data_IF_801980987417
#
_entry.id   IF_801980987417
#
_cell.length_a   1.000
_cell.length_b   1.000
_cell.length_c   1.000
_cell.angle_alpha   90.00
_cell.angle_beta   90.00
_cell.angle_gamma   90.00
#
_symmetry.space_group_name_H-M   'P 1'
#
loop_
_entity.id
_entity.type
_entity.pdbx_description
1 polymer ?
#
# COMPACT_ATOMS: atom_id res chain seq x y z
N UNK A 1 25.09 -41.74 17.62
CA UNK A 1 26.23 -40.09 16.61
C UNK A 1 25.26 -39.31 16.24
N UNK A 2 24.76 -38.47 16.48
CA UNK A 2 23.86 -37.87 16.00
C UNK A 2 24.28 -36.75 15.18
N UNK A 3 23.80 -36.28 14.15
CA UNK A 3 24.56 -34.98 13.37
C UNK A 3 23.07 -34.06 13.34
N UNK A 4 23.60 -33.05 13.73
CA UNK A 4 22.71 -31.76 14.08
C UNK A 4 22.76 -31.43 12.39
N UNK A 5 21.76 -31.26 11.87
CA UNK A 5 21.39 -30.44 10.60
C UNK A 5 20.69 -28.87 10.81
N UNK A 6 21.50 -28.24 10.63
CA UNK A 6 21.37 -26.16 11.33
C UNK A 6 20.52 -25.54 10.36
N UNK A 7 19.55 -25.48 10.58
CA UNK A 7 18.49 -24.56 9.62
C UNK A 7 18.74 -23.00 9.55
N UNK A 8 19.41 -23.03 8.51
CA UNK A 8 20.01 -21.80 7.73
C UNK A 8 18.68 -21.28 7.18
N UNK A 9 17.68 -20.29 7.45
CA UNK A 9 16.92 -19.26 7.24
C UNK A 9 15.82 -18.28 7.64
N UNK A 10 17.15 -17.94 8.97
CA UNK A 10 16.18 -17.01 9.76
C UNK A 10 16.85 -15.80 10.13
N UNK A 11 18.31 -15.59 9.30
CA UNK A 11 19.39 -14.96 10.09
C UNK A 11 19.39 -13.76 8.92
N UNK A 12 18.76 -13.23 8.05
CA UNK A 12 18.83 -12.24 7.03
C UNK A 12 18.76 -11.00 6.97
N UNK A 13 18.02 -10.78 8.32
CA UNK A 13 16.77 -9.33 8.39
C UNK A 13 17.36 -8.36 9.38
N UNK A 14 18.54 -8.38 10.35
CA UNK A 14 18.73 -7.91 11.58
C UNK A 14 19.81 -6.80 11.56
N UNK A 15 20.94 -6.71 10.51
CA UNK A 15 22.31 -6.04 10.69
C UNK A 15 21.77 -5.16 9.36
N UNK A 16 21.33 -4.15 9.35
CA UNK A 16 22.06 -3.14 8.69
C UNK A 16 21.14 -1.79 8.50
N UNK A 17 21.13 -1.57 9.89
CA UNK A 17 20.41 0.23 10.36
C UNK A 17 21.22 1.07 11.65
N UNK A 18 22.42 0.99 11.10
CA UNK A 18 22.75 2.22 12.35
C UNK A 18 22.98 3.36 11.94
N UNK A 19 22.24 3.84 12.49
CA UNK A 19 21.96 5.49 12.70
C UNK A 19 23.19 6.05 13.12
N UNK A 20 23.81 7.65 11.87
CA UNK A 20 24.44 8.91 12.47
C UNK A 20 23.95 9.74 12.07
N UNK A 21 23.48 10.83 13.02
CA UNK A 21 22.81 12.04 12.83
C UNK A 21 23.62 12.98 11.93
N UNK A 22 23.30 13.54 11.20
CA UNK A 22 24.01 14.14 10.24
C UNK A 22 23.89 15.87 11.08
N UNK A 23 24.30 16.50 11.02
CA UNK A 23 24.85 17.85 11.50
C UNK A 23 24.19 19.05 10.92
N UNK A 24 23.02 19.99 11.32
CA UNK A 24 22.65 20.57 10.86
C UNK A 24 23.77 22.08 10.54
N UNK A 25 23.69 22.50 8.87
CA UNK A 25 24.48 23.75 8.58
C UNK A 25 23.51 24.77 8.54
N UNK A 26 23.24 26.12 9.67
CA UNK A 26 22.79 27.41 9.30
C UNK A 26 22.89 27.83 8.14
N UNK A 27 22.10 28.29 7.46
CA UNK A 27 22.36 29.55 6.41
C UNK A 27 21.52 30.60 6.58
N UNK A 28 22.41 31.29 7.66
CA UNK A 28 21.57 33.09 7.40
C UNK A 28 22.09 33.82 6.08
N UNK A 29 20.50 34.24 5.46
CA UNK A 29 20.74 35.68 4.54
C UNK A 29 19.47 36.20 4.75
N UNK A 30 20.00 37.58 3.68
CA UNK A 30 19.51 38.76 4.42
C UNK A 30 18.14 39.33 3.63
N UNK A 31 17.14 40.03 4.57
CA UNK A 31 16.27 40.63 3.99
C UNK A 31 16.87 41.87 2.68
N UNK A 32 16.48 42.11 1.43
CA UNK A 32 16.15 43.40 0.78
C UNK A 32 14.53 43.48 0.24
N UNK A 33 14.34 44.65 0.88
CA UNK A 33 13.21 45.14 0.77
C UNK A 33 12.81 46.03 -0.67
N UNK A 34 11.89 45.96 -1.27
CA UNK A 34 11.73 47.09 -2.44
C UNK A 34 10.28 47.50 -2.60
N UNK A 35 9.66 48.30 -2.86
CA UNK A 35 8.70 49.46 -3.15
C UNK A 35 7.71 49.35 -4.35
N UNK A 36 6.27 49.24 -3.75
CA UNK A 36 5.04 49.96 -4.33
C UNK A 36 5.10 50.18 -5.79
N UNK A 37 3.89 50.09 -6.61
CA UNK A 37 2.84 50.97 -7.60
C UNK A 37 2.06 50.29 -8.40
N UNK A 38 0.89 50.01 -8.91
CA UNK A 38 -0.32 51.03 -8.88
C UNK A 38 -0.72 51.03 -10.06
N UNK A 39 -1.92 50.76 -9.69
CA UNK A 39 -3.38 50.82 -10.97
C UNK A 39 -3.38 50.00 -11.68
N UNK A 40 -4.43 49.29 -12.11
CA UNK A 40 -5.76 49.58 -12.92
C UNK A 40 -6.82 48.78 -12.57
N UNK A 41 -7.94 48.99 -12.63
CA UNK A 41 -9.10 47.96 -12.62
C UNK A 41 -9.34 47.53 -13.97
N UNK A 42 -10.03 46.28 -14.79
CA UNK A 42 -10.43 45.75 -15.88
C UNK A 42 -11.52 44.91 -15.04
N UNK A 43 -12.51 44.98 -15.19
CA UNK A 43 -14.09 44.29 -14.65
C UNK A 43 -13.53 43.02 -16.33
N UNK A 44 -13.21 42.28 -15.78
CA UNK A 44 -13.67 40.80 -17.10
C UNK A 44 -14.74 39.64 -16.55
N UNK A 45 -15.49 39.71 -17.11
CA UNK A 45 -16.43 39.21 -16.71
C UNK A 45 -15.65 37.23 -17.27
N UNK A 46 -15.96 37.17 -15.69
CA UNK A 46 -15.45 35.36 -15.81
C UNK A 46 -17.17 34.62 -16.23
N UNK A 47 -16.14 34.06 -17.27
CA UNK A 47 -16.67 32.96 -18.16
C UNK A 47 -16.53 31.62 -17.05
N UNK A 48 -17.39 31.26 -16.57
CA UNK A 48 -16.92 30.54 -15.79
C UNK A 48 -15.77 29.49 -15.70
N UNK A 49 -14.87 29.26 -15.88
CA UNK A 49 -13.49 27.92 -15.53
C UNK A 49 -14.46 27.04 -14.46
N UNK A 50 -14.73 26.04 -15.82
CA UNK A 50 -14.81 24.75 -14.86
C UNK A 50 -13.55 24.44 -14.21
N UNK A 51 -13.93 24.33 -13.01
CA UNK A 51 -12.38 23.47 -12.28
C UNK A 51 -12.25 22.62 -12.54
N UNK A 52 -10.72 22.17 -13.44
CA UNK A 52 -9.88 21.44 -13.56
C UNK A 52 -10.03 20.64 -12.35
N UNK A 53 -10.60 19.36 -12.40
CA UNK A 53 -10.05 19.07 -11.12
C UNK A 53 -8.19 18.81 -11.40
N UNK A 54 -8.02 18.66 -9.72
CA UNK A 54 -6.50 18.58 -9.70
C UNK A 54 -6.01 17.67 -10.45
N UNK A 55 -4.37 17.87 -10.71
CA UNK A 55 -3.59 17.02 -11.23
C UNK A 55 -3.78 15.75 -10.77
N UNK A 56 -3.71 13.98 -11.34
CA UNK A 56 -3.25 13.18 -10.48
C UNK A 56 -1.90 12.97 -9.98
N UNK A 57 -2.09 12.70 -8.76
CA UNK A 57 -0.96 12.51 -8.15
C UNK A 57 -0.68 10.37 -7.44
N UNK A 58 0.70 10.40 -7.45
CA UNK A 58 0.75 8.85 -7.17
C UNK A 58 1.45 9.46 -5.47
N UNK A 59 1.07 8.66 -4.88
CA UNK A 59 1.63 8.72 -2.89
C UNK A 59 2.52 7.33 -2.92
N UNK A 60 3.31 7.70 -2.64
CA UNK A 60 4.34 6.84 -2.09
C UNK A 60 4.31 6.69 -0.38
N UNK A 61 4.34 5.73 0.26
CA UNK A 61 4.79 5.91 1.93
C UNK A 61 6.36 5.32 1.56
N UNK A 62 6.77 6.19 2.77
CA UNK A 62 8.20 5.73 2.35
C UNK A 62 8.92 5.48 4.28
N UNK A 63 8.65 4.24 4.30
CA UNK A 63 9.28 3.77 5.78
C UNK A 63 10.54 4.09 6.38
N UNK A 64 11.45 4.47 5.59
CA UNK A 64 12.82 4.79 6.25
C UNK A 64 12.83 6.14 6.33
N UNK A 65 12.35 6.94 5.91
CA UNK A 65 12.25 8.50 5.52
C UNK A 65 11.30 9.03 6.78
N UNK A 66 10.52 8.53 7.08
CA UNK A 66 9.31 8.52 7.82
C UNK A 66 8.01 9.76 7.01
N UNK A 67 7.80 9.35 5.68
CA UNK A 67 7.77 10.46 4.86
C UNK A 67 6.71 10.08 3.74
N UNK A 68 5.40 10.58 3.14
CA UNK A 68 4.86 10.47 2.20
C UNK A 68 4.82 11.38 0.67
N UNK A 69 6.09 10.45 0.24
CA UNK A 69 5.83 11.11 -1.52
C UNK A 69 4.91 11.53 -1.88
N UNK A 70 4.90 12.81 -2.96
CA UNK A 70 3.53 12.98 -3.59
C UNK A 70 4.30 13.34 -5.07
N UNK A 71 4.17 12.27 -5.76
CA UNK A 71 4.76 12.25 -7.23
C UNK A 71 3.75 12.70 -8.39
N UNK A 72 4.38 13.29 -9.31
CA UNK A 72 3.71 13.91 -10.75
C UNK A 72 3.85 12.82 -11.67
N UNK A 73 2.65 11.81 -11.92
CA UNK A 73 2.64 10.58 -12.80
C UNK A 73 3.36 11.14 -14.37
N UNK A 74 2.55 12.14 -14.36
CA UNK A 74 3.07 12.98 -16.30
C UNK A 74 4.16 13.52 -16.13
N UNK A 75 5.19 13.20 -15.49
CA UNK A 75 6.94 14.05 -15.24
C UNK A 75 7.41 12.23 -14.41
N UNK A 76 6.91 12.17 -13.73
CA UNK A 76 7.71 11.19 -12.72
C UNK A 76 8.57 11.52 -11.68
N UNK A 77 8.64 13.00 -11.17
CA UNK A 77 9.01 13.55 -10.36
C UNK A 77 8.17 13.74 -9.01
N UNK A 78 8.72 13.95 -8.05
CA UNK A 78 8.62 13.92 -6.44
C UNK A 78 8.19 15.59 -6.30
N UNK A 79 6.75 15.93 -6.28
CA UNK A 79 6.61 17.45 -6.09
C UNK A 79 6.87 17.90 -4.70
N UNK A 80 6.17 17.00 -3.97
CA UNK A 80 6.59 16.76 -2.07
C UNK A 80 6.98 16.08 -1.65
N UNK A 81 8.01 15.85 -0.47
CA UNK A 81 7.41 14.68 0.51
C UNK A 81 6.99 15.53 1.83
N UNK A 82 6.27 14.46 2.47
CA UNK A 82 4.78 15.26 3.41
C UNK A 82 5.82 13.95 4.89
N UNK A 83 6.25 14.63 6.10
CA UNK A 83 6.95 13.73 7.08
C UNK A 83 5.54 13.65 7.31
N UNK A 84 5.23 12.69 8.36
CA UNK A 84 4.31 11.64 9.12
C UNK A 84 4.93 11.47 10.06
N UNK A 85 4.23 11.41 11.33
CA UNK A 85 4.28 11.31 12.55
C UNK A 85 4.39 10.20 12.95
N UNK A 86 5.19 9.56 14.08
CA UNK A 86 5.26 8.58 14.89
C UNK A 86 6.20 7.14 14.49
N UNK A 87 6.39 6.17 14.47
CA UNK A 87 7.69 5.31 14.38
C UNK A 87 7.58 5.06 12.60
N UNK A 88 6.63 4.63 11.57
CA UNK A 88 6.65 4.34 10.54
C UNK A 88 5.20 4.39 9.34
N UNK A 89 5.32 4.89 8.69
CA UNK A 89 3.99 4.82 7.46
C UNK A 89 4.55 3.55 7.04
N UNK A 90 3.48 2.37 6.51
CA UNK A 90 4.11 1.40 5.87
C UNK A 90 2.57 1.40 4.42
N UNK A 91 1.86 1.78 4.54
CA UNK A 91 0.35 2.08 3.31
C UNK A 91 -0.02 2.96 3.34
N UNK A 92 -0.76 3.58 2.28
CA UNK A 92 -1.21 4.96 2.09
C UNK A 92 -2.50 4.28 1.29
N UNK A 93 -3.99 5.37 1.70
CA UNK A 93 -4.99 5.37 0.96
C UNK A 93 -5.35 7.14 0.65
N UNK A 94 -5.65 7.07 0.06
CA UNK A 94 -6.65 8.18 -1.04
C UNK A 94 -7.79 8.49 -0.55
N UNK A 95 -8.52 9.63 -0.31
CA UNK A 95 -10.13 9.40 -0.47
C UNK A 95 -10.66 9.83 -1.83
N UNK A 96 -11.83 9.64 -2.17
CA UNK A 96 -12.37 9.83 -3.47
C UNK A 96 -12.09 11.30 -4.19
N UNK A 97 -11.95 11.61 -3.75
CA UNK A 97 -11.86 13.33 -4.13
C UNK A 97 -10.42 14.06 -4.11
N UNK A 98 -9.42 13.17 -3.93
CA UNK A 98 -8.32 13.19 -4.71
C UNK A 98 -7.79 14.46 -3.31
N UNK A 99 -7.93 14.55 -2.32
CA UNK A 99 -7.73 16.11 -1.28
C UNK A 99 -7.16 15.44 -0.01
N UNK A 100 -7.26 14.65 0.81
CA UNK A 100 -6.76 14.02 2.04
C UNK A 100 -5.87 12.36 1.04
N UNK A 101 -5.23 11.81 2.07
CA UNK A 101 -4.17 10.72 2.48
C UNK A 101 -4.48 10.40 3.81
N UNK A 102 -4.28 8.84 3.94
CA UNK A 102 -4.28 8.29 5.30
C UNK A 102 -3.14 7.77 5.15
N UNK A 103 -2.26 8.16 5.92
CA UNK A 103 -0.74 7.09 6.50
C UNK A 103 -1.04 6.27 7.40
N UNK A 104 -1.51 4.91 7.76
CA UNK A 104 -1.54 4.32 9.35
C UNK A 104 -0.11 4.10 9.59
N UNK A 105 0.15 4.39 10.83
CA UNK A 105 1.33 4.44 11.58
C UNK A 105 1.47 2.77 12.16
N UNK A 106 2.48 2.09 11.74
CA UNK A 106 2.44 0.65 12.21
C UNK A 106 3.51 0.48 13.34
N UNK A 107 4.55 -0.03 13.20
CA UNK A 107 5.60 -0.04 14.48
C UNK A 107 7.05 0.39 13.83
N UNK A 108 7.92 0.06 14.61
CA UNK A 108 9.42 0.17 14.46
C UNK A 108 10.04 -1.07 14.13
N UNK A 109 9.36 -2.23 13.81
CA UNK A 109 9.20 -3.92 13.53
C UNK A 109 8.67 -3.95 12.73
N UNK A 110 9.44 -5.37 12.05
CA UNK A 110 8.10 -6.42 11.19
C UNK A 110 6.81 -6.67 11.87
N UNK A 111 6.29 -7.84 11.14
CA UNK A 111 5.13 -8.40 11.68
C UNK A 111 5.63 -9.58 12.92
N UNK A 112 4.72 -9.30 13.68
CA UNK A 112 5.02 -10.36 14.79
C UNK A 112 6.24 -10.35 15.71
N UNK A 113 7.03 -9.61 15.89
CA UNK A 113 8.29 -8.56 16.34
C UNK A 113 8.10 -7.99 17.52
N UNK A 114 8.51 -7.94 18.73
CA UNK A 114 8.68 -7.15 19.83
C UNK A 114 9.03 -5.35 19.37
N UNK A 115 8.56 -4.45 19.13
CA UNK A 115 9.05 -3.12 19.17
C UNK A 115 7.93 -2.43 19.74
N UNK A 116 7.78 -0.75 19.48
CA UNK A 116 7.05 0.02 19.43
C UNK A 116 5.46 0.04 18.63
N UNK A 117 4.31 -0.25 19.31
CA UNK A 117 2.99 -0.59 18.44
C UNK A 117 2.72 1.04 18.15
N UNK A 118 2.42 1.05 16.41
CA UNK A 118 1.65 2.44 16.35
C UNK A 118 0.31 2.40 16.76
N UNK A 119 -0.19 3.76 16.92
CA UNK A 119 -1.43 3.65 17.70
C UNK A 119 -2.19 4.91 16.56
N UNK A 120 -1.71 5.17 15.92
CA UNK A 120 -2.22 6.50 15.01
C UNK A 120 -2.39 6.39 13.65
N UNK A 121 -2.98 7.42 12.76
CA UNK A 121 -3.11 7.28 11.31
C UNK A 121 -3.32 8.98 10.86
N UNK A 122 -2.09 8.94 10.35
CA UNK A 122 -1.81 10.88 10.06
C UNK A 122 -2.77 10.94 8.56
N UNK A 123 -3.29 12.30 8.50
CA UNK A 123 -4.60 12.46 7.68
C UNK A 123 -3.83 13.39 7.61
N UNK A 124 -3.54 13.49 6.01
CA UNK A 124 -2.54 14.06 5.02
C UNK A 124 -3.88 15.51 4.36
N UNK A 125 -3.56 16.98 4.16
CA UNK A 125 -3.79 17.72 3.13
C UNK A 125 -3.30 17.34 2.34
N UNK A 126 -3.64 16.82 1.13
CA UNK A 126 -2.86 16.78 -0.16
C UNK A 126 -2.15 18.27 -1.09
N UNK A 127 -3.11 19.43 -0.72
CA UNK A 127 -3.26 20.25 -1.67
C UNK A 127 -2.34 21.39 -0.30
N UNK A 128 -2.49 21.12 0.77
CA UNK A 128 -1.53 21.90 1.79
C UNK A 128 -0.21 21.19 1.87
N UNK A 129 -0.17 20.09 1.58
CA UNK A 129 1.05 19.12 1.76
C UNK A 129 1.85 19.05 3.24
N UNK A 130 0.29 18.32 4.53
CA UNK A 130 0.79 18.58 5.80
C UNK A 130 -0.24 17.67 6.20
N UNK A 131 0.48 17.16 7.11
CA UNK A 131 -0.43 16.40 8.13
C UNK A 131 -1.95 17.64 8.69
N UNK A 132 -2.90 17.24 8.44
CA UNK A 132 -3.90 18.26 8.89
C UNK A 132 -4.46 17.63 9.80
N UNK A 133 -4.75 16.36 10.14
CA UNK A 133 -5.03 15.90 11.73
C UNK A 133 -4.62 14.76 11.74
N UNK A 134 -5.01 13.81 13.18
CA UNK A 134 -4.49 12.51 13.42
C UNK A 134 -5.86 11.62 14.17
N UNK A 135 -6.06 10.43 13.63
CA UNK A 135 -6.77 9.61 14.20
C UNK A 135 -6.03 9.02 15.31
N UNK A 136 -6.25 9.07 16.49
CA UNK A 136 -6.08 8.09 17.63
C UNK A 136 -6.41 6.95 17.97
N UNK A 137 -6.22 5.73 18.47
CA UNK A 137 -6.75 4.85 18.59
C UNK A 137 -6.69 4.90 20.12
N UNK A 138 -5.72 5.53 21.15
CA UNK A 138 -5.82 5.19 22.41
C UNK A 138 -4.71 4.31 23.10
N UNK A 139 -3.92 3.66 22.07
CA UNK A 139 -3.72 2.02 22.51
C UNK A 139 -2.74 1.58 21.06
N UNK A 140 -1.49 0.60 21.46
CA UNK A 140 -0.98 0.38 20.67
C UNK A 140 -1.57 -1.11 19.78
N UNK A 141 -2.16 -0.27 18.32
CA UNK A 141 -2.73 -1.80 17.56
C UNK A 141 -1.88 -2.17 15.90
N UNK A 142 -1.32 -1.39 15.99
CA UNK A 142 -0.40 -1.61 15.14
C UNK A 142 -1.51 -1.29 13.48
N UNK A 143 -1.62 -0.36 13.45
CA UNK A 143 -2.51 -0.05 11.99
C UNK A 143 -1.96 -0.22 10.96
N UNK A 144 -2.22 -0.90 9.78
CA UNK A 144 -1.33 -1.08 8.77
C UNK A 144 -1.93 -0.98 7.07
N UNK A 145 -2.75 -1.44 7.22
CA UNK A 145 -3.38 -1.55 5.61
C UNK A 145 -4.70 -0.30 5.54
N UNK A 146 -4.34 0.50 5.00
CA UNK A 146 -5.77 1.54 4.99
C UNK A 146 -6.46 1.24 3.41
N UNK A 147 -8.09 1.13 3.54
CA UNK A 147 -8.98 0.52 2.09
C UNK A 147 -9.67 1.93 2.04
N UNK A 148 -9.83 2.98 1.75
CA UNK A 148 -11.41 3.55 1.24
C UNK A 148 -12.01 2.99 0.16
N UNK A 149 -13.37 2.30 0.98
CA UNK A 149 -14.55 1.95 0.21
C UNK A 149 -15.25 3.11 -0.02
N UNK A 150 -15.60 3.60 -1.36
CA UNK A 150 -16.26 4.19 -2.08
C UNK A 150 -17.86 3.74 -2.35
N UNK A 151 -18.40 2.55 -2.11
CA UNK A 151 -19.60 2.23 -1.63
C UNK A 151 -20.40 3.17 -0.49
N UNK A 152 -19.37 2.28 0.83
CA UNK A 152 -19.94 2.72 2.30
C UNK A 152 -19.93 4.40 2.55
N UNK A 153 -18.39 4.63 1.88
CA UNK A 153 -17.97 6.09 2.23
C UNK A 153 -16.96 6.01 3.38
N UNK A 154 -16.74 4.62 3.70
CA UNK A 154 -15.91 4.29 4.76
C UNK A 154 -14.46 4.12 5.00
N UNK A 155 -13.70 4.51 5.68
CA UNK A 155 -12.14 4.09 5.66
C UNK A 155 -12.05 2.75 6.72
N UNK A 156 -11.65 1.92 6.21
CA UNK A 156 -11.20 0.57 6.75
C UNK A 156 -9.70 0.31 7.05
N UNK A 157 -9.49 0.28 8.16
CA UNK A 157 -7.61 0.06 8.11
C UNK A 157 -7.71 -1.37 9.59
N UNK A 158 -6.68 -2.42 9.08
CA UNK A 158 -6.38 -3.51 9.67
C UNK A 158 -5.37 -2.51 10.95
N UNK A 159 -6.09 -3.08 12.00
CA UNK A 159 -5.42 -3.18 13.45
C UNK A 159 -4.92 -4.37 13.70
N UNK A 160 -3.54 -4.58 13.67
CA UNK A 160 -3.17 -6.01 13.76
C UNK A 160 -3.23 -6.34 15.41
N UNK A 161 -2.83 -6.04 16.49
CA UNK A 161 -2.92 -6.32 17.60
C UNK A 161 -4.59 -6.48 18.11
N UNK A 162 -5.76 -5.56 17.61
CA UNK A 162 -6.41 -5.80 17.79
C UNK A 162 -7.73 -6.71 17.49
N UNK A 163 -6.63 -7.70 16.00
CA UNK A 163 -7.14 -8.52 15.50
C UNK A 163 -8.68 -7.99 14.41
N UNK A 164 -8.70 -6.91 14.03
CA UNK A 164 -10.00 -6.89 13.88
C UNK A 164 -9.50 -5.31 12.12
N UNK A 165 -10.22 -5.65 11.23
CA UNK A 165 -10.47 -4.32 10.71
C UNK A 165 -11.54 -2.98 11.32
N UNK A 166 -10.71 -1.76 11.68
CA UNK A 166 -11.40 -0.96 12.52
C UNK A 166 -11.95 0.19 10.96
N UNK A 167 -13.28 0.41 11.68
CA UNK A 167 -14.09 1.23 10.58
C UNK A 167 -14.26 2.77 10.77
N UNK A 168 -13.75 3.55 10.19
CA UNK A 168 -13.25 5.05 10.22
C UNK A 168 -14.16 5.51 9.44
N UNK A 169 -15.02 6.85 9.73
CA UNK A 169 -15.89 7.87 8.96
C UNK A 169 -14.91 8.87 8.97
N UNK A 170 -14.58 8.92 7.50
CA UNK A 170 -13.71 10.24 7.33
C UNK A 170 -13.99 11.16 7.26
N UNK A 171 -15.29 11.29 7.31
CA UNK A 171 -15.51 13.20 7.75
C UNK A 171 -15.79 13.24 8.64
N UNK A 172 -15.74 12.40 10.22
CA UNK A 172 -16.09 12.80 11.41
C UNK A 172 -14.53 12.71 11.91
N UNK A 173 -13.67 11.75 11.29
CA UNK A 173 -12.28 11.30 11.50
C UNK A 173 -12.62 9.95 12.77
N UNK A 174 -13.81 10.05 13.22
CA UNK A 174 -14.11 8.70 14.02
C UNK A 174 -13.68 7.34 14.18
N UNK A 175 -13.16 6.69 15.09
CA UNK A 175 -13.66 5.13 14.60
C UNK A 175 -15.37 4.97 15.09
N UNK A 176 -16.02 4.44 14.25
CA UNK A 176 -17.47 4.19 14.30
C UNK A 176 -17.75 2.35 14.42
N UNK A 177 -16.64 1.74 14.22
CA UNK A 177 -16.77 0.32 14.85
C UNK A 177 -15.76 -0.51 14.06
N UNK A 178 -15.73 -1.77 14.16
CA UNK A 178 -14.59 -2.71 14.02
C UNK A 178 -15.46 -4.42 13.54
N UNK A 179 -14.57 -4.82 12.37
CA UNK A 179 -14.94 -5.88 11.85
C UNK A 179 -13.44 -7.42 12.55
N UNK A 180 -14.08 -8.18 13.46
CA UNK A 180 -13.28 -8.86 13.55
C UNK A 180 -12.54 -9.87 12.83
N UNK A 181 -11.62 -10.02 12.54
CA UNK A 181 -10.80 -11.19 11.66
C UNK A 181 -10.48 -12.67 11.47
N UNK A 182 -10.64 -12.77 13.34
CA UNK A 182 -10.83 -13.83 14.16
C UNK A 182 -9.14 -14.36 13.79
N UNK A 183 -8.34 -13.92 13.75
CA UNK A 183 -6.36 -14.31 13.11
C UNK A 183 -6.22 -13.47 13.70
N UNK A 184 -4.74 -13.63 14.60
CA UNK A 184 -3.67 -12.93 14.52
C UNK A 184 -2.96 -12.60 13.37
N UNK A 185 -2.10 -11.02 13.37
CA UNK A 185 -1.81 -10.67 12.47
C UNK A 185 -2.14 -10.07 11.25
N UNK A 186 -3.21 -10.15 11.35
CA UNK A 186 -4.21 -9.53 10.28
C UNK A 186 -3.62 -8.23 9.30
N UNK A 187 -2.56 -8.42 8.51
CA UNK A 187 -2.13 -7.41 8.09
C UNK A 187 -2.58 -6.67 6.47
N UNK A 188 -3.13 -7.25 5.26
CA UNK A 188 -3.42 -7.02 4.20
C UNK A 188 -4.74 -6.87 4.42
N UNK A 189 -5.72 -5.84 3.99
CA UNK A 189 -6.70 -6.13 3.80
C UNK A 189 -7.51 -5.85 2.08
N UNK A 190 -8.56 -6.43 1.13
CA UNK A 190 -8.83 -6.45 0.02
C UNK A 190 -9.95 -6.04 0.40
N UNK A 191 -10.99 -5.49 -0.68
CA UNK A 191 -12.49 -5.65 -0.30
C UNK A 191 -12.80 -6.21 -1.68
N UNK A 192 -14.10 -6.71 -2.18
CA UNK A 192 -15.28 -7.22 -3.26
C UNK A 192 -15.44 -5.89 -4.00
N UNK A 193 -16.05 -5.27 -5.00
CA UNK A 193 -16.11 -4.21 -5.63
C UNK A 193 -17.08 -3.29 -5.15
N UNK A 194 -18.32 -4.39 -4.32
CA UNK A 194 -19.45 -4.02 -3.54
C UNK A 194 -18.97 -3.41 -2.37
N UNK A 195 -17.75 -3.85 -1.91
CA UNK A 195 -17.37 -3.50 -0.45
C UNK A 195 -18.29 -4.44 0.29
N UNK A 196 -18.98 -5.21 -0.07
CA UNK A 196 -19.71 -5.99 0.67
C UNK A 196 -19.01 -7.22 1.61
N UNK A 197 -17.86 -7.45 0.89
CA UNK A 197 -17.09 -8.49 1.18
C UNK A 197 -15.43 -8.10 1.48
N UNK A 198 -14.77 -8.72 2.44
CA UNK A 198 -13.40 -8.02 3.13
C UNK A 198 -12.80 -9.36 3.45
N UNK A 199 -11.34 -9.80 2.81
CA UNK A 199 -10.24 -10.16 2.97
C UNK A 199 -9.00 -10.08 3.59
N UNK A 200 -8.51 -10.40 4.79
CA UNK A 200 -7.63 -10.08 5.21
C UNK A 200 -6.68 -11.42 5.07
N UNK A 201 -5.24 -11.08 4.65
CA UNK A 201 -3.95 -12.32 4.43
C UNK A 201 -3.25 -11.61 6.25
N UNK A 202 -3.41 -13.05 6.58
CA UNK A 202 -3.04 -13.09 8.46
C UNK A 202 -1.38 -13.65 8.22
N UNK A 203 -0.75 -13.19 8.51
CA UNK A 203 0.89 -13.39 8.16
C UNK A 203 1.45 -15.04 9.01
N UNK A 204 1.65 -14.14 10.57
CA UNK A 204 1.67 -15.67 11.37
C UNK A 204 0.94 -16.73 11.40
N UNK A 205 -0.01 -16.77 11.53
CA UNK A 205 -1.05 -17.59 10.99
C UNK A 205 -1.22 -18.63 9.97
N UNK A 206 -0.93 -17.50 8.23
CA UNK A 206 -0.54 -18.12 7.38
C UNK A 206 -2.15 -18.78 6.22
N UNK A 207 -2.86 -17.72 6.83
CA UNK A 207 -4.47 -17.79 6.75
C UNK A 207 -5.01 -16.68 5.66
N UNK A 208 -6.14 -16.86 5.37
CA UNK A 208 -6.65 -15.50 4.79
C UNK A 208 -8.63 -15.73 5.56
N UNK A 209 -8.84 -14.47 6.23
CA UNK A 209 -10.48 -14.44 6.82
C UNK A 209 -11.20 -13.97 5.57
N UNK A 210 -12.42 -14.94 5.38
CA UNK A 210 -13.17 -13.38 4.82
C UNK A 210 -14.25 -13.42 5.84
N UNK A 211 -14.49 -11.66 5.42
CA UNK A 211 -15.30 -11.12 5.98
C UNK A 211 -16.68 -10.60 5.93
N UNK A 212 -17.79 -11.04 6.30
CA UNK A 212 -19.34 -9.84 5.90
C UNK A 212 -19.00 -8.59 6.51
N UNK A 213 -18.64 -7.57 5.73
CA UNK A 213 -18.12 -5.97 6.02
C UNK A 213 -19.26 -5.45 6.93
N UNK A 214 -20.83 -5.64 6.04
CA UNK A 214 -21.77 -5.44 6.31
C UNK A 214 -22.44 -5.92 8.10
N UNK A 215 -22.45 -7.25 7.89
CA UNK A 215 -22.43 -8.04 9.06
C UNK A 215 -21.75 -7.61 10.09
N UNK A 216 -20.53 -7.37 9.67
CA UNK A 216 -19.25 -7.28 10.75
C UNK A 216 -19.14 -8.45 11.62
N UNK A 217 -18.52 -9.51 10.83
CA UNK A 217 -18.48 -10.89 11.23
C UNK A 217 -17.37 -11.60 10.41
N UNK A 218 -16.52 -12.27 10.79
CA UNK A 218 -15.90 -13.53 10.22
C UNK A 218 -16.54 -14.56 9.21
N UNK A 219 -16.64 -15.40 8.42
CA UNK A 219 -17.82 -16.06 7.65
C UNK A 219 -16.97 -17.46 7.39
N UNK A 220 -15.54 -17.06 7.16
CA UNK A 220 -14.57 -17.80 6.85
C UNK A 220 -13.07 -18.23 7.04
N UNK A 221 -12.02 -18.93 7.55
CA UNK A 221 -10.65 -18.38 7.93
C UNK A 221 -10.04 -20.03 6.87
N UNK A 222 -9.59 -19.89 5.64
CA UNK A 222 -8.90 -20.58 4.57
C UNK A 222 -7.19 -20.67 5.17
N UNK A 223 -6.99 -21.94 5.19
CA UNK A 223 -5.60 -22.24 5.81
C UNK A 223 -4.51 -22.31 4.05
N UNK A 224 -3.58 -20.97 4.19
CA UNK A 224 -2.60 -21.23 3.00
C UNK A 224 -1.30 -21.57 3.47
N UNK A 225 -0.90 -21.40 4.20
CA UNK A 225 0.41 -21.86 4.53
C UNK A 225 1.21 -21.70 5.82
N UNK A 226 2.03 -21.78 5.82
CA UNK A 226 2.68 -21.33 7.38
C UNK A 226 3.54 -19.61 7.25
N UNK A 227 3.05 -18.74 6.60
CA UNK A 227 3.07 -17.16 6.59
C UNK A 227 2.42 -17.10 4.76
N UNK A 228 1.30 -15.71 4.84
CA UNK A 228 0.95 -15.01 3.64
C UNK A 228 0.67 -13.65 4.14
N UNK A 229 0.98 -12.85 3.29
CA UNK A 229 1.13 -11.47 3.56
C UNK A 229 0.31 -10.23 2.65
N UNK A 230 0.49 -10.41 1.63
CA UNK A 230 -0.15 -9.79 0.63
C UNK A 230 -1.17 -10.42 -0.07
N UNK A 231 -2.50 -9.28 -0.62
CA UNK A 231 -3.75 -9.71 -1.16
C UNK A 231 -4.33 -9.21 -2.26
N UNK A 232 -4.59 -9.89 -2.73
CA UNK A 232 -5.71 -9.06 -3.55
C UNK A 232 -7.19 -10.00 -4.24
N UNK A 233 -8.42 -9.13 -4.74
CA UNK A 233 -9.73 -9.61 -5.40
C UNK A 233 -9.04 -9.15 -7.11
N UNK A 234 -9.76 -10.53 -8.03
CA UNK A 234 -10.09 -10.30 -8.98
C UNK A 234 -10.93 -9.20 -9.31
N UNK A 235 -10.94 -8.43 -10.77
CA UNK A 235 -12.25 -7.61 -11.00
C UNK A 235 -13.30 -7.44 -11.03
N UNK A 236 -13.45 -9.23 -11.33
CA UNK A 236 -14.97 -10.04 -11.58
C UNK A 236 -15.42 -10.09 -9.91
N UNK A 237 -14.68 -10.16 -8.91
CA UNK A 237 -14.87 -10.68 -7.64
C UNK A 237 -14.76 -12.11 -6.97
N UNK A 238 -14.82 -13.37 -8.44
CA UNK A 238 -15.03 -14.62 -8.52
C UNK A 238 -13.01 -14.80 -7.31
N UNK A 239 -12.25 -14.40 -7.72
CA UNK A 239 -11.43 -14.92 -6.62
C UNK A 239 -10.51 -13.91 -5.90
N UNK A 240 -9.91 -14.71 -5.39
CA UNK A 240 -8.85 -13.60 -4.57
C UNK A 240 -7.45 -14.34 -4.51
N UNK A 241 -6.16 -13.49 -4.34
CA UNK A 241 -5.26 -13.96 -4.56
C UNK A 241 -4.23 -13.57 -3.51
N UNK A 242 -3.18 -14.93 -3.15
CA UNK A 242 -2.44 -14.47 -1.83
C UNK A 242 -0.50 -15.49 -2.04
N UNK A 243 0.12 -14.59 -1.91
CA UNK A 243 1.09 -15.45 -2.29
C UNK A 243 2.03 -16.23 -0.97
N UNK A 244 1.97 -17.30 -1.12
CA UNK A 244 2.65 -18.00 -0.51
C UNK A 244 4.14 -17.93 0.17
N UNK A 245 4.58 -17.14 1.46
CA UNK A 245 5.45 -16.63 1.70
C UNK A 245 7.01 -17.77 1.60
N UNK A 246 6.95 -18.91 1.40
CA UNK A 246 7.38 -19.75 2.13
C UNK A 246 7.78 -20.69 0.71
N UNK A 247 6.84 -20.71 -0.08
CA UNK A 247 6.94 -21.52 -1.69
C UNK A 247 6.77 -20.17 -2.68
N UNK A 248 7.43 -20.83 -3.68
CA UNK A 248 7.06 -19.84 -5.08
C UNK A 248 5.88 -20.19 -5.75
N UNK A 249 5.03 -20.03 -5.15
CA UNK A 249 3.65 -20.35 -5.84
C UNK A 249 2.48 -19.20 -4.89
N UNK A 250 1.52 -18.82 -6.01
CA UNK A 250 0.54 -17.96 -5.37
C UNK A 250 -1.15 -19.04 -5.07
N UNK A 251 -1.74 -18.49 -4.36
CA UNK A 251 -2.75 -19.10 -3.94
C UNK A 251 -4.18 -18.81 -5.10
N UNK A 252 -4.97 -19.53 -5.53
CA UNK A 252 -5.74 -18.49 -6.13
C UNK A 252 -7.23 -18.86 -4.92
N UNK A 253 -7.90 -18.58 -5.02
CA UNK A 253 -9.03 -18.71 -3.80
C UNK A 253 -10.58 -18.14 -4.27
N UNK A 254 -11.59 -19.50 -4.70
CA UNK A 254 -12.74 -19.38 -4.83
C UNK A 254 -13.86 -18.15 -4.25
N UNK A 255 -13.99 -17.23 -4.56
CA UNK A 255 -14.82 -16.58 -3.48
C UNK A 255 -16.21 -17.69 -3.05
N UNK A 256 -17.13 -18.03 -3.72
CA UNK A 256 -18.36 -18.42 -3.74
C UNK A 256 -18.36 -19.59 -2.87
N UNK A 257 -17.33 -20.81 -3.14
CA UNK A 257 -16.74 -21.91 -2.06
C UNK A 257 -16.14 -21.38 -0.94
N UNK A 258 -15.58 -19.75 -0.91
CA UNK A 258 -14.13 -19.73 0.05
C UNK A 258 -13.29 -20.62 0.44
N UNK A 259 -12.67 -21.57 -0.44
CA UNK A 259 -11.79 -22.54 -1.19
C UNK A 259 -10.56 -22.31 -1.77
N UNK A 260 -9.29 -22.86 -1.66
CA UNK A 260 -8.33 -22.62 -2.48
C UNK A 260 -8.52 -23.67 -3.53
N UNK A 261 -9.05 -23.02 -4.89
CA UNK A 261 -9.33 -23.74 -6.02
C UNK A 261 -8.10 -24.42 -7.04
N UNK A 262 -6.88 -23.19 -6.83
CA UNK A 262 -5.71 -24.05 -7.59
C UNK A 262 -4.46 -23.14 -7.02
N UNK A 263 -3.06 -23.83 -7.21
CA UNK A 263 -1.71 -23.29 -7.27
C UNK A 263 -1.18 -22.47 -8.50
N UNK A 264 -0.79 -21.52 -8.31
CA UNK A 264 0.09 -21.04 -9.34
C UNK A 264 1.73 -21.26 -8.80
N UNK A 265 2.18 -21.74 -9.83
CA UNK A 265 3.87 -21.56 -9.80
C UNK A 265 4.79 -20.38 -10.12
N UNK A 266 5.31 -19.83 -9.28
CA UNK A 266 6.16 -18.54 -9.39
C UNK A 266 7.60 -19.22 -9.78
N UNK A 267 8.14 -18.69 -10.30
CA UNK A 267 9.69 -18.21 -11.06
C UNK A 267 10.42 -18.26 -8.99
N UNK A 268 9.82 -17.56 -8.11
CA UNK A 268 10.39 -17.08 -7.17
C UNK A 268 9.43 -16.72 -6.27
N UNK A 269 9.36 -16.68 -4.78
CA UNK A 269 8.44 -16.27 -3.54
C UNK A 269 7.83 -14.77 -4.26
N UNK A 270 6.09 -15.07 -4.50
CA UNK A 270 5.82 -13.61 -4.71
C UNK A 270 5.48 -12.60 -3.04
N UNK A 271 5.35 -11.60 -3.50
CA UNK A 271 4.78 -10.76 -2.25
C UNK A 271 3.57 -10.11 -3.00
N UNK A 272 4.00 -8.49 -2.88
CA UNK A 272 2.76 -7.84 -3.66
C UNK A 272 1.88 -8.20 -4.85
N UNK A 273 0.92 -8.17 -5.20
CA UNK A 273 0.11 -8.87 -5.97
C UNK A 273 -1.24 -7.49 -6.26
N UNK A 274 -0.97 -7.46 -7.79
CA UNK A 274 -2.06 -6.18 -8.24
C UNK A 274 -3.32 -6.82 -9.91
N UNK A 275 -4.41 -7.46 -9.57
CA UNK A 275 -4.99 -7.15 -11.11
C UNK A 275 -5.23 -6.01 -11.94
N UNK A 276 -5.14 -6.56 -13.41
CA UNK A 276 -5.04 -5.47 -14.14
C UNK A 276 -6.66 -4.85 -14.33
N UNK A 277 -6.60 -3.60 -14.92
CA UNK A 277 -8.00 -2.98 -14.96
C UNK A 277 -8.77 -4.43 -16.02
N UNK A 278 -8.22 -4.48 -16.92
CA UNK A 278 -9.23 -5.61 -17.80
C UNK A 278 -9.54 -6.75 -16.99
N UNK A 279 -8.69 -6.79 -15.56
CA UNK A 279 -8.91 -8.49 -15.39
C UNK A 279 -8.30 -9.87 -16.01
N UNK A 280 -7.47 -9.44 -17.05
CA UNK A 280 -6.95 -10.42 -17.57
C UNK A 280 -5.66 -10.66 -17.00
N UNK A 281 -4.97 -9.98 -16.28
CA UNK A 281 -3.30 -10.09 -15.76
C UNK A 281 -3.54 -10.26 -14.62
N UNK A 282 -2.86 -10.80 -14.00
CA UNK A 282 -1.95 -10.70 -12.17
C UNK A 282 -0.46 -10.27 -12.52
N UNK A 283 -0.56 -9.01 -11.76
CA UNK A 283 0.81 -8.99 -11.59
C UNK A 283 1.58 -9.46 -10.07
N UNK A 284 2.76 -9.92 -10.13
CA UNK A 284 3.50 -10.65 -8.55
C UNK A 284 4.42 -10.24 -8.37
N UNK A 285 5.03 -9.39 -7.26
CA UNK A 285 6.32 -8.80 -7.41
C UNK A 285 7.15 -10.19 -6.56
N UNK A 286 8.51 -9.98 -6.90
CA UNK A 286 9.18 -11.70 -6.78
C UNK A 286 10.41 -10.93 -6.06
N UNK A 287 10.26 -10.56 -4.81
CA UNK A 287 11.48 -9.74 -3.78
C UNK A 287 12.96 -10.43 -4.36
N UNK A 288 12.90 -11.39 -4.33
CA UNK A 288 14.46 -12.34 -4.68
C UNK A 288 14.81 -12.09 -5.59
N UNK A 289 13.94 -12.22 -6.80
CA UNK A 289 14.74 -12.29 -7.93
C UNK A 289 14.26 -10.97 -8.64
N UNK A 290 13.84 -9.74 -8.14
CA UNK A 290 14.04 -8.18 -8.92
C UNK A 290 13.30 -7.89 -10.39
N UNK A 291 12.33 -8.96 -9.81
CA UNK A 291 10.99 -9.23 -11.22
C UNK A 291 9.93 -8.97 -10.69
N UNK A 292 8.77 -8.73 -11.57
CA UNK A 292 7.68 -8.68 -11.68
C UNK A 292 7.22 -10.08 -12.56
N UNK A 293 6.18 -10.49 -12.08
CA UNK A 293 5.92 -12.15 -13.02
C UNK A 293 4.17 -11.68 -13.46
N UNK A 294 4.06 -11.73 -14.48
CA UNK A 294 3.23 -11.53 -15.11
C UNK A 294 1.87 -12.45 -15.37
N UNK A 295 1.34 -12.94 -14.59
CA UNK A 295 0.53 -14.07 -14.72
C UNK A 295 -1.16 -13.80 -15.76
N UNK A 296 -1.30 -14.81 -16.73
CA UNK A 296 -2.59 -14.98 -17.20
C UNK A 296 -3.61 -15.59 -16.83
N UNK A 297 -4.73 -15.23 -15.95
CA UNK A 297 -5.66 -15.46 -15.39
C UNK A 297 -6.66 -16.20 -16.17
N UNK A 298 -6.85 -16.13 -17.26
CA UNK A 298 -6.94 -17.07 -18.51
C UNK A 298 -6.54 -18.92 -18.06
N UNK A 299 -5.07 -18.94 -18.26
CA UNK A 299 -4.48 -20.57 -18.30
C UNK A 299 -3.93 -20.61 -16.84
N UNK A 300 -4.31 -18.99 -15.71
CA UNK A 300 -3.50 -19.42 -14.28
C UNK A 300 -2.04 -19.83 -14.76
N UNK A 301 -1.06 -19.55 -15.66
CA UNK A 301 0.03 -19.68 -16.11
C UNK A 301 1.04 -17.98 -15.80
N UNK A 302 2.01 -18.10 -15.33
CA UNK A 302 3.46 -16.75 -15.86
C UNK A 302 3.53 -16.85 -17.29
N UNK A 303 3.18 -15.88 -17.74
CA UNK A 303 3.21 -15.78 -19.10
C UNK A 303 4.56 -15.05 -19.81
N UNK A 304 5.03 -14.10 -18.61
CA UNK A 304 6.47 -13.35 -18.47
C UNK A 304 6.69 -13.27 -17.19
N UNK A 305 8.11 -12.61 -17.07
CA UNK A 305 8.74 -11.93 -15.93
C UNK A 305 9.38 -10.56 -16.26
N UNK A 306 9.18 -9.77 -15.53
CA UNK A 306 9.64 -7.82 -15.94
C UNK A 306 11.02 -7.86 -14.83
N UNK A 307 11.88 -7.63 -15.18
CA UNK A 307 12.82 -7.06 -14.06
C UNK A 307 12.57 -5.62 -14.20
N UNK A 308 12.78 -5.42 -12.65
CA UNK A 308 12.55 -4.25 -11.48
C UNK A 308 14.06 -3.66 -10.84
N UNK A 309 13.97 -2.86 -10.44
CA UNK A 309 14.75 -2.86 -9.37
C UNK A 309 14.81 -3.45 -8.03
N UNK A 310 15.91 -3.61 -7.22
CA UNK A 310 15.82 -4.45 -5.98
C UNK A 310 14.61 -4.30 -5.40
N UNK A 311 14.03 -5.30 -4.12
CA UNK A 311 13.17 -5.10 -3.57
C UNK A 311 11.69 -4.73 -3.81
N UNK A 312 10.78 -5.42 -5.28
CA UNK A 312 9.97 -4.88 -5.31
C UNK A 312 9.07 -5.52 -4.16
N UNK A 313 8.08 -4.72 -3.77
CA UNK A 313 7.09 -4.73 -3.12
C UNK A 313 5.32 -4.87 -3.23
N UNK A 314 5.15 -3.53 -3.20
CA UNK A 314 3.51 -3.12 -3.43
C UNK A 314 3.54 -2.92 -5.13
N UNK A 315 2.68 -3.21 -5.52
CA UNK A 315 1.92 -3.27 -7.00
C UNK A 315 0.68 -2.26 -6.52
N UNK A 316 0.73 -1.40 -7.81
CA UNK A 316 -0.60 -0.22 -8.06
C UNK A 316 -1.13 -0.16 -9.80
N UNK A 317 -1.89 -0.37 -9.80
CA UNK A 317 -2.23 -0.46 -11.21
C UNK A 317 -3.33 0.77 -11.65
N UNK A 318 -2.72 1.80 -12.15
CA UNK A 318 -3.62 3.25 -12.65
C UNK A 318 -4.76 3.08 -12.90
N UNK A 319 -6.03 3.95 -12.47
CA UNK A 319 -7.01 3.99 -13.02
C UNK A 319 -7.13 3.85 -14.40
N UNK A 320 -6.63 4.02 -15.17
CA UNK A 320 -6.69 4.26 -16.43
C UNK A 320 -6.16 2.46 -17.46
N UNK A 321 -5.48 1.68 -16.28
CA UNK A 321 -5.24 0.68 -16.72
C UNK A 321 -4.36 0.32 -17.90
N UNK A 322 -3.00 1.69 -18.17
CA UNK A 322 -2.03 1.84 -19.08
C UNK A 322 -0.62 1.59 -18.29
N UNK A 323 -0.63 1.77 -16.81
CA UNK A 323 0.75 1.76 -16.10
C UNK A 323 0.61 1.07 -14.64
N UNK A 324 1.34 0.67 -14.75
CA UNK A 324 1.49 0.24 -13.11
C UNK A 324 2.57 0.54 -12.49
N UNK A 325 2.68 0.57 -11.25
CA UNK A 325 3.69 1.19 -10.46
C UNK A 325 4.18 -0.17 -9.65
N UNK A 326 5.49 -0.53 -9.45
CA UNK A 326 5.63 -1.27 -8.20
C UNK A 326 7.07 -0.60 -7.40
N UNK A 327 6.65 -0.52 -6.05
CA UNK A 327 7.48 0.49 -5.18
C UNK A 327 8.57 -0.68 -4.53
N UNK A 328 9.95 -0.22 -5.25
CA UNK A 328 11.33 -0.94 -5.11
C UNK A 328 12.32 -0.68 -3.21
N UNK A 329 11.79 -1.25 -2.62
CA UNK A 329 12.21 -1.21 -1.22
C UNK A 329 13.40 -0.70 -0.79
N UNK A 330 14.44 -1.38 -1.62
CA UNK A 330 15.73 -1.26 -1.72
C UNK A 330 16.40 -0.68 -1.80
N UNK A 331 15.92 0.35 -3.11
CA UNK A 331 16.77 1.54 -3.97
C UNK A 331 15.83 2.62 -4.18
N UNK A 332 14.65 2.76 -2.78
CA UNK A 332 14.21 3.93 -3.01
C UNK A 332 13.71 4.64 -4.08
N UNK A 333 13.10 3.41 -4.97
CA UNK A 333 12.56 3.73 -6.01
C UNK A 333 11.24 3.61 -6.61
N UNK A 334 10.17 3.88 -7.51
CA UNK A 334 9.16 3.26 -8.04
C UNK A 334 9.44 3.32 -9.60
N UNK A 335 9.26 1.84 -10.39
CA UNK A 335 9.44 1.27 -10.81
C UNK A 335 7.87 1.63 -11.99
N UNK A 336 7.81 2.16 -13.26
CA UNK A 336 6.88 2.16 -13.99
C UNK A 336 6.58 1.23 -14.89
N UNK A 337 5.57 0.63 -14.74
CA UNK A 337 5.54 -0.64 -16.26
C UNK A 337 4.36 -0.05 -16.67
N UNK A 338 4.59 -0.09 -18.20
CA UNK A 338 4.02 0.06 -19.32
C UNK A 338 3.26 -1.06 -19.86
N UNK A 339 2.00 -1.62 -19.63
CA UNK A 339 1.50 -2.98 -19.45
C UNK A 339 0.52 -2.79 -21.09
N UNK A 340 0.85 -1.96 -21.86
CA UNK A 340 1.00 -2.17 -23.43
C UNK A 340 2.00 -2.65 -23.42
N UNK A 341 3.17 -2.43 -23.45
CA UNK A 341 4.49 -3.03 -23.82
C UNK A 341 5.06 -4.04 -22.94
N UNK A 342 4.67 -4.42 -21.91
CA UNK A 342 4.88 -5.26 -21.08
C UNK A 342 6.34 -4.68 -20.43
N UNK A 343 6.85 -3.53 -20.24
CA UNK A 343 8.07 -2.94 -19.94
C UNK A 343 8.43 -2.27 -18.87
N UNK A 344 9.44 -1.93 -17.81
CA UNK A 344 9.40 -0.93 -17.29
C UNK A 344 10.02 0.73 -18.26
N UNK A 345 9.32 1.46 -18.12
CA UNK A 345 9.64 2.63 -19.13
C UNK A 345 10.14 3.85 -18.72
N UNK A 346 10.27 3.91 -17.07
CA UNK A 346 10.59 4.86 -15.91
C UNK A 346 11.14 4.35 -14.62
N UNK A 347 11.74 4.79 -14.37
CA UNK A 347 12.05 4.35 -12.90
C UNK A 347 11.98 6.97 -11.84
N UNK A 348 11.74 6.28 -11.13
CA UNK A 348 10.70 7.42 -10.00
C UNK A 348 11.52 7.39 -8.70
N UNK A 349 12.29 7.82 -8.58
CA UNK A 349 13.08 8.21 -7.37
C UNK A 349 11.71 8.73 -6.32
N UNK A 350 12.03 7.94 -5.15
CA UNK A 350 10.81 8.37 -3.89
C UNK A 350 11.57 8.52 -2.62
N UNK A 351 11.31 8.19 -1.42
CA UNK A 351 11.90 8.39 -0.29
C UNK A 351 12.47 6.75 0.16
N UNK A 352 13.07 6.85 1.31
CA UNK A 352 14.03 5.59 1.37
C UNK A 352 13.17 4.71 1.91
N UNK A 353 13.27 3.76 1.82
CA UNK A 353 12.40 2.30 1.58
C UNK A 353 10.73 2.42 1.64
N UNK A 354 10.70 2.88 0.04
CA UNK A 354 9.22 2.57 -0.32
C UNK A 354 8.39 1.55 -0.49
N UNK A 355 7.56 1.72 0.00
CA UNK A 355 6.39 0.85 0.32
C UNK A 355 4.60 0.85 -0.36
N UNK A 356 4.20 1.52 0.38
CA UNK A 356 2.63 1.50 0.08
C UNK A 356 2.16 2.61 -1.20
N UNK A 357 1.34 2.39 -1.92
CA UNK A 357 1.43 2.76 -3.16
C UNK A 357 -0.45 3.17 -3.19
N UNK A 358 -0.92 4.28 -3.46
CA UNK A 358 -1.43 4.67 -3.73
C UNK A 358 -2.21 6.06 -4.77
N UNK A 359 -3.35 6.54 -5.32
CA UNK A 359 -3.75 7.28 -6.66
C UNK A 359 -4.92 8.22 -5.62
N UNK A 360 -4.22 9.46 -5.72
CA UNK A 360 -5.33 10.59 -5.62
C UNK A 360 -5.23 11.02 -7.20
N UNK A 361 -6.80 11.68 -7.86
CA UNK A 361 -7.04 12.16 -8.81
C UNK A 361 -7.92 13.50 -8.16
#
# INVERSE_FOLDING_TARGET
MVLFGRNICAEIISDRYTYRPMKKAIFLRSMASVSLLGFAAAAAFSQGSMEKGAAPILLVANQGDHTLSLIDPSTGKQVAAVPVEGVTGHEVAASPDGKTAYVPIYSNVGVGKVGTDGTKISVIDLAGRRVSHTIDFGHGVRPHCAVYDRNSGMLYVTTELDKTISIIDPKTLKIVGSVPTGQEQSHMLALSRDGSRGYTANVGPGTVSVLDMKARKTLAIIPISTNTQRIAVSRDDSMVFTADQTKPQLAVIDTATNKVKTWIPLPAVGYGTAPTIDGRWLLVAMRTNKQVAVVDLKTMQVARTLDVPDGPAEIFVSPDGKRAYVSCNYKNQVAEIDLGQWKVSRLIDAGAVADGLAWAD
#
